data_IF_024003868075
#
_entry.id   IF_024003868075
#
_cell.length_a   1.000
_cell.length_b   1.000
_cell.length_c   1.000
_cell.angle_alpha   90.00
_cell.angle_beta   90.00
_cell.angle_gamma   90.00
#
_symmetry.space_group_name_H-M   'P 1'
#
loop_
_entity.id
_entity.type
_entity.pdbx_description
1 polymer ?
#
# COMPACT_ATOMS: atom_id res chain seq x y z
N UNK A 1 -1.29 -17.48 -2.71
CA UNK A 1 -0.60 -16.22 -3.27
C UNK A 1 -1.42 -15.86 -4.75
N UNK A 2 -2.07 -14.49 -4.77
CA UNK A 2 -2.91 -13.91 -5.96
C UNK A 2 -1.84 -14.32 -7.26
N UNK A 3 -0.89 -14.26 -7.28
CA UNK A 3 -0.09 -14.99 -8.37
C UNK A 3 0.21 -16.04 -9.29
N UNK A 4 0.17 -16.98 -8.23
CA UNK A 4 0.31 -18.61 -8.32
C UNK A 4 -0.29 -18.89 -9.65
N UNK A 5 -1.18 -18.71 -10.25
CA UNK A 5 -1.73 -19.08 -11.72
C UNK A 5 -1.46 -18.26 -12.81
N UNK A 6 -1.10 -17.36 -12.62
CA UNK A 6 -0.12 -16.64 -13.70
C UNK A 6 0.89 -16.76 -14.28
N UNK A 7 1.74 -17.52 -12.72
CA UNK A 7 2.84 -17.90 -12.89
C UNK A 7 3.21 -19.05 -13.66
N UNK A 8 2.28 -20.73 -13.00
CA UNK A 8 2.01 -21.47 -13.56
C UNK A 8 1.85 -21.60 -15.22
N UNK A 9 1.20 -20.32 -15.90
CA UNK A 9 0.48 -20.19 -17.11
C UNK A 9 1.90 -19.74 -17.81
N UNK A 10 3.00 -19.04 -17.51
CA UNK A 10 3.91 -18.35 -17.64
C UNK A 10 4.84 -19.29 -18.22
N UNK A 11 5.34 -19.98 -16.86
CA UNK A 11 6.41 -21.31 -17.20
C UNK A 11 5.90 -22.53 -17.77
N UNK A 12 3.93 -23.11 -18.33
CA UNK A 12 4.45 -23.37 -19.12
C UNK A 12 4.82 -23.19 -20.50
N UNK A 13 4.49 -21.54 -21.09
CA UNK A 13 5.47 -21.17 -22.05
C UNK A 13 6.33 -21.51 -22.95
N UNK A 14 7.37 -21.55 -21.91
CA UNK A 14 8.79 -21.14 -21.58
C UNK A 14 9.15 -22.66 -21.75
N UNK A 15 10.43 -22.62 -23.13
CA UNK A 15 11.15 -23.78 -23.51
C UNK A 15 11.14 -24.72 -22.37
N UNK A 16 11.25 -25.68 -22.92
CA UNK A 16 11.87 -26.99 -21.42
C UNK A 16 13.18 -27.24 -20.86
N UNK A 17 14.28 -26.71 -22.41
CA UNK A 17 15.78 -27.17 -22.01
C UNK A 17 15.87 -25.42 -21.66
N UNK A 18 15.78 -25.07 -20.67
CA UNK A 18 16.68 -23.80 -19.88
C UNK A 18 16.87 -24.45 -18.50
N UNK A 19 17.72 -22.87 -18.11
CA UNK A 19 18.29 -22.74 -17.12
C UNK A 19 17.13 -21.51 -15.87
N UNK A 20 16.51 -22.17 -14.81
CA UNK A 20 15.99 -21.18 -14.02
C UNK A 20 16.42 -20.82 -12.52
N UNK A 21 16.66 -19.30 -12.29
CA UNK A 21 17.00 -19.00 -11.12
C UNK A 21 15.67 -18.64 -10.59
N UNK A 22 15.85 -18.98 -9.32
CA UNK A 22 14.75 -18.59 -7.93
C UNK A 22 15.07 -17.56 -7.13
N UNK A 23 15.09 -16.68 -6.51
CA UNK A 23 16.13 -15.63 -5.60
C UNK A 23 14.52 -14.89 -4.76
N UNK A 24 14.65 -15.56 -3.11
CA UNK A 24 14.07 -15.14 -2.49
C UNK A 24 14.54 -14.45 -1.49
N UNK A 25 14.09 -13.66 -0.57
CA UNK A 25 14.61 -13.25 0.90
C UNK A 25 14.42 -14.20 2.10
N UNK A 26 12.69 -14.64 1.88
CA UNK A 26 12.34 -15.97 2.78
C UNK A 26 11.19 -17.04 2.00
N UNK A 27 11.88 -18.39 2.06
CA UNK A 27 10.96 -19.46 1.67
C UNK A 27 9.90 -19.91 2.50
N UNK A 28 8.55 -19.93 2.42
CA UNK A 28 7.45 -19.60 2.96
C UNK A 28 6.54 -21.25 1.90
N UNK A 29 5.85 -21.69 2.66
CA UNK A 29 5.36 -23.44 2.42
C UNK A 29 5.33 -22.95 1.02
N UNK A 30 4.09 -21.83 0.55
CA UNK A 30 3.84 -21.54 -1.08
C UNK A 30 4.85 -21.46 -1.80
N UNK A 31 5.71 -20.42 -1.20
CA UNK A 31 7.01 -20.44 -2.40
C UNK A 31 7.55 -21.57 -2.66
N UNK A 32 7.97 -22.54 -1.46
CA UNK A 32 8.58 -23.93 -2.10
C UNK A 32 7.57 -24.89 -3.02
N UNK A 33 6.33 -24.97 -2.56
CA UNK A 33 5.36 -25.27 -4.44
C UNK A 33 5.95 -24.54 -5.12
N UNK A 34 5.78 -23.65 -5.29
CA UNK A 34 6.10 -22.40 -6.82
C UNK A 34 7.82 -23.01 -7.56
N UNK A 35 8.53 -23.36 -6.13
CA UNK A 35 9.69 -23.21 -6.12
C UNK A 35 9.79 -24.90 -6.92
N UNK A 36 9.43 -26.24 -6.12
CA UNK A 36 9.35 -27.60 -6.70
C UNK A 36 8.59 -27.41 -8.48
N UNK A 37 7.20 -26.84 -8.56
CA UNK A 37 7.20 -26.34 -9.72
C UNK A 37 8.09 -25.61 -11.24
N UNK A 38 8.83 -24.87 -10.49
CA UNK A 38 9.52 -24.27 -12.12
C UNK A 38 10.89 -24.53 -11.65
N UNK A 39 11.54 -25.31 -10.97
CA UNK A 39 13.08 -25.46 -10.51
C UNK A 39 13.12 -27.35 -11.18
N UNK A 40 14.34 -27.85 -12.15
CA UNK A 40 15.05 -29.03 -12.04
C UNK A 40 16.31 -28.87 -11.28
N UNK A 41 16.29 -30.03 -10.40
CA UNK A 41 17.38 -30.08 -9.55
C UNK A 41 18.02 -29.07 -8.80
N UNK A 42 17.72 -28.05 -8.47
CA UNK A 42 18.23 -27.14 -7.85
C UNK A 42 19.16 -26.80 -6.89
N UNK A 43 20.31 -26.54 -7.08
CA UNK A 43 21.44 -26.07 -5.96
C UNK A 43 20.53 -25.01 -5.21
N UNK A 44 20.72 -25.24 -3.77
CA UNK A 44 20.57 -24.33 -2.99
C UNK A 44 21.17 -23.73 -2.31
N UNK A 45 21.29 -22.10 -2.13
CA UNK A 45 22.30 -21.79 -1.56
C UNK A 45 21.29 -20.37 -0.78
N UNK A 46 22.02 -21.19 0.75
CA UNK A 46 21.12 -20.07 1.62
C UNK A 46 22.26 -19.22 2.24
N UNK A 47 22.02 -17.59 2.04
CA UNK A 47 22.82 -16.90 2.39
C UNK A 47 22.88 -16.20 3.73
N UNK A 48 21.55 -16.45 4.53
CA UNK A 48 21.76 -16.21 5.75
C UNK A 48 20.70 -16.45 6.30
N UNK A 49 20.06 -16.77 8.03
CA UNK A 49 19.24 -17.08 8.52
C UNK A 49 17.77 -16.20 8.12
N UNK A 50 16.66 -16.26 7.98
CA UNK A 50 15.38 -15.24 7.42
C UNK A 50 15.23 -14.49 8.85
N UNK A 51 15.75 -14.95 10.03
CA UNK A 51 15.01 -14.50 11.29
C UNK A 51 15.54 -13.22 11.69
N UNK A 52 17.10 -12.89 11.27
CA UNK A 52 18.20 -11.75 11.98
C UNK A 52 17.75 -10.57 11.17
N UNK A 53 16.96 -9.36 11.66
CA UNK A 53 16.81 -8.00 11.72
C UNK A 53 18.44 -7.26 11.15
N UNK A 54 18.37 -6.11 10.31
CA UNK A 54 19.58 -5.77 10.13
C UNK A 54 20.29 -5.11 11.47
N UNK A 55 21.83 -5.44 11.49
CA UNK A 55 22.36 -4.75 12.41
C UNK A 55 21.74 -3.27 12.69
N UNK A 56 21.78 -2.90 13.74
CA UNK A 56 21.99 -1.52 14.25
C UNK A 56 19.96 -0.75 14.24
N UNK A 57 19.47 -1.64 14.18
CA UNK A 57 17.99 -1.27 14.45
C UNK A 57 17.48 -1.62 15.29
N UNK A 58 17.02 -0.07 16.51
CA UNK A 58 16.78 -0.05 17.43
C UNK A 58 14.71 -0.66 17.80
N UNK A 59 14.62 -1.52 18.49
CA UNK A 59 13.38 -1.82 18.52
C UNK A 59 12.33 -1.41 19.50
N UNK A 60 11.43 -1.04 19.77
CA UNK A 60 10.43 -0.95 20.69
C UNK A 60 9.19 -1.33 20.52
N UNK A 61 8.68 -1.83 21.70
CA UNK A 61 7.34 -1.99 21.35
C UNK A 61 6.39 -1.21 22.25
N UNK A 62 4.98 -0.02 21.93
CA UNK A 62 4.22 1.07 22.74
C UNK A 62 3.40 0.32 23.19
N UNK A 63 2.93 -0.42 23.91
CA UNK A 63 1.48 -0.88 24.98
C UNK A 63 0.70 0.73 24.49
N UNK A 64 -0.57 0.51 23.85
CA UNK A 64 -1.68 1.39 23.70
C UNK A 64 -2.75 0.90 23.37
N UNK A 65 -4.32 1.53 24.33
CA UNK A 65 -4.90 0.90 23.75
C UNK A 65 -5.64 1.83 21.90
N UNK A 66 -6.43 0.75 21.31
CA UNK A 66 -6.10 0.86 19.91
C UNK A 66 -7.19 2.33 19.56
N UNK A 67 -7.92 3.09 20.43
CA UNK A 67 -8.23 4.31 20.45
C UNK A 67 -7.55 5.35 20.09
N UNK A 68 -6.38 4.76 21.28
CA UNK A 68 -4.87 6.31 21.37
C UNK A 68 -4.16 5.81 20.87
N UNK A 69 -3.80 4.97 19.46
CA UNK A 69 -2.92 4.90 18.56
C UNK A 69 -2.62 6.03 17.62
N UNK A 70 -3.36 6.63 17.08
CA UNK A 70 -3.00 7.79 16.50
C UNK A 70 -2.72 9.04 17.25
N UNK A 71 -3.39 9.36 18.17
CA UNK A 71 -2.79 10.21 19.63
C UNK A 71 -1.45 10.17 20.12
N UNK A 72 -0.84 8.65 20.17
CA UNK A 72 0.51 8.13 20.52
C UNK A 72 1.16 8.54 19.44
N UNK A 73 0.93 7.96 18.01
CA UNK A 73 1.42 8.56 17.01
C UNK A 73 1.81 9.81 16.49
N UNK A 74 0.91 10.52 16.81
CA UNK A 74 1.33 11.91 16.71
C UNK A 74 2.28 12.96 17.67
N UNK A 75 2.38 12.23 19.03
CA UNK A 75 3.39 12.36 20.00
C UNK A 75 4.83 12.03 19.13
N UNK A 76 4.59 10.62 18.78
CA UNK A 76 6.09 10.21 18.56
C UNK A 76 6.51 10.74 16.82
N UNK A 77 5.53 11.83 16.14
CA UNK A 77 5.93 12.43 14.83
C UNK A 77 6.64 13.81 15.06
N UNK A 78 6.34 14.14 16.59
CA UNK A 78 6.47 15.58 17.33
C UNK A 78 8.21 15.82 17.23
N UNK A 79 8.92 15.30 17.51
CA UNK A 79 10.41 15.61 17.49
C UNK A 79 10.92 15.51 16.03
N UNK A 80 11.64 16.68 16.09
CA UNK A 80 12.55 17.17 14.81
C UNK A 80 13.61 16.22 14.15
N UNK A 81 13.95 14.88 15.04
CA UNK A 81 14.69 13.88 15.19
C UNK A 81 14.17 13.04 13.92
N UNK A 82 12.31 13.23 13.97
CA UNK A 82 11.70 11.96 13.24
C UNK A 82 11.49 12.68 11.76
N UNK A 83 12.12 12.16 10.97
CA UNK A 83 11.95 12.75 9.44
C UNK A 83 11.75 11.35 8.51
N UNK A 84 11.58 11.65 7.32
CA UNK A 84 11.65 10.36 6.57
C UNK A 84 11.20 8.75 7.22
N UNK A 85 9.84 8.58 7.69
CA UNK A 85 8.86 8.17 8.43
C UNK A 85 8.26 7.22 7.63
N UNK A 86 8.16 5.48 7.63
CA UNK A 86 6.98 5.05 7.31
C UNK A 86 6.50 4.42 8.02
N UNK A 87 4.99 4.70 8.21
CA UNK A 87 4.16 4.04 8.85
C UNK A 87 3.04 3.16 8.24
N UNK A 88 3.09 1.89 8.83
CA UNK A 88 2.50 0.30 8.15
C UNK A 88 1.59 0.19 8.97
N UNK A 89 -0.13 0.28 7.96
CA UNK A 89 -1.26 -0.12 8.63
C UNK A 89 -1.86 -1.52 7.80
N UNK A 90 -2.66 -2.20 8.32
CA UNK A 90 -2.88 -3.02 8.20
C UNK A 90 -4.19 -3.23 6.68
N UNK A 91 -4.66 -2.46 6.77
CA UNK A 91 -5.74 -1.93 5.26
C UNK A 91 -5.88 -0.71 4.46
N UNK A 92 -5.78 -1.15 3.44
CA UNK A 92 -6.19 0.40 2.15
C UNK A 92 -6.88 1.75 2.91
N UNK A 93 -7.80 1.16 3.42
CA UNK A 93 -8.79 2.40 4.20
C UNK A 93 -8.25 2.58 5.50
N UNK A 94 -7.73 1.90 6.12
CA UNK A 94 -6.78 2.74 7.17
C UNK A 94 -5.62 3.69 7.13
N UNK A 95 -5.11 3.33 5.94
CA UNK A 95 -4.01 3.80 5.47
C UNK A 95 -4.62 5.55 5.26
N UNK A 96 -5.66 5.29 4.55
CA UNK A 96 -6.83 6.92 4.00
C UNK A 96 -7.06 7.35 5.30
N UNK A 97 -7.40 7.11 6.27
CA UNK A 97 -8.08 7.17 7.33
C UNK A 97 -6.75 7.89 7.95
N UNK A 98 -5.71 7.16 8.39
CA UNK A 98 -4.82 7.45 9.57
C UNK A 98 -4.07 8.71 8.51
N UNK A 99 -3.52 8.67 7.11
CA UNK A 99 -3.16 10.04 6.03
C UNK A 99 -3.74 11.03 6.67
N UNK A 100 -5.06 11.13 6.36
CA UNK A 100 -6.05 12.55 6.39
C UNK A 100 -5.61 12.83 8.41
N UNK A 101 -5.72 11.82 9.00
CA UNK A 101 -5.70 12.74 10.81
C UNK A 101 -4.56 12.70 10.66
N UNK A 102 -3.72 12.77 10.17
CA UNK A 102 -2.36 12.97 10.42
C UNK A 102 -2.03 14.54 9.77
N UNK A 103 -2.35 14.73 8.55
CA UNK A 103 -2.64 15.95 7.40
C UNK A 103 -3.21 16.70 8.48
N UNK A 104 -4.61 16.55 9.24
CA UNK A 104 -5.76 17.55 9.95
C UNK A 104 -4.24 18.06 11.12
N UNK A 105 -3.45 17.61 12.28
CA UNK A 105 -2.57 17.68 12.60
C UNK A 105 -1.37 18.41 12.40
N UNK A 106 -1.33 18.63 11.29
CA UNK A 106 -0.16 19.42 10.16
C UNK A 106 1.13 18.53 10.10
N UNK A 107 0.75 17.27 10.15
CA UNK A 107 1.90 16.35 9.45
C UNK A 107 2.20 16.39 7.71
N UNK A 108 2.99 16.48 7.15
CA UNK A 108 3.29 16.52 5.77
C UNK A 108 3.17 14.79 5.49
N UNK A 109 2.03 14.56 4.89
CA UNK A 109 1.82 12.47 4.69
C UNK A 109 1.31 12.57 2.99
N UNK A 110 1.90 11.32 2.94
CA UNK A 110 1.33 10.86 1.61
C UNK A 110 0.83 9.72 1.87
N UNK A 111 0.27 8.89 1.35
CA UNK A 111 -0.90 7.45 1.62
C UNK A 111 -0.44 6.26 0.40
N UNK A 112 0.53 5.01 0.60
CA UNK A 112 0.68 4.47 -0.46
C UNK A 112 0.14 3.05 -0.13
N UNK A 113 -1.06 2.85 -1.17
CA UNK A 113 -1.67 1.19 -0.82
C UNK A 113 -2.13 0.98 -2.20
N UNK A 114 -2.94 0.02 -2.63
CA UNK A 114 -2.80 -0.97 -3.75
C UNK A 114 -4.24 -0.22 -4.46
N UNK A 115 -4.50 0.89 -3.94
CA UNK A 115 -6.08 1.87 -4.54
C UNK A 115 -5.44 2.70 -5.22
N UNK A 116 -3.88 3.42 -5.15
CA UNK A 116 -3.05 4.33 -6.23
C UNK A 116 -2.99 4.05 -7.01
N UNK A 117 -2.91 4.78 -8.07
CA UNK A 117 -2.39 4.77 -9.46
C UNK A 117 -0.75 4.21 -9.47
N UNK A 118 -0.40 3.89 -10.52
CA UNK A 118 1.16 3.83 -10.78
C UNK A 118 1.97 5.02 -10.35
N UNK A 119 1.55 6.36 -11.07
CA UNK A 119 1.89 7.94 -10.90
C UNK A 119 1.48 8.17 -9.28
N UNK A 120 0.79 8.04 -8.82
CA UNK A 120 0.41 8.40 -7.44
C UNK A 120 1.46 7.77 -6.50
N UNK A 121 1.64 6.71 -6.30
CA UNK A 121 2.71 5.91 -5.81
C UNK A 121 4.02 6.44 -6.22
N UNK A 122 4.49 6.87 -7.49
CA UNK A 122 5.94 7.09 -7.66
C UNK A 122 6.23 8.47 -7.16
N UNK A 123 5.24 9.33 -7.19
CA UNK A 123 4.99 10.56 -6.28
C UNK A 123 5.51 10.78 -4.64
N UNK A 124 4.58 9.75 -4.78
CA UNK A 124 4.56 9.67 -2.89
C UNK A 124 5.94 9.41 -2.50
N UNK A 125 6.77 8.28 -2.97
CA UNK A 125 7.78 7.96 -3.06
C UNK A 125 9.15 8.84 -3.36
N UNK A 126 9.08 9.64 -4.56
CA UNK A 126 9.98 10.89 -4.83
C UNK A 126 9.39 12.19 -3.67
N UNK A 127 8.26 12.64 -3.38
CA UNK A 127 7.78 13.30 -2.65
C UNK A 127 8.72 13.01 -1.02
N UNK A 128 8.39 11.67 -0.37
CA UNK A 128 9.56 11.34 0.56
C UNK A 128 11.04 11.26 0.49
N UNK A 129 11.57 10.82 -0.68
CA UNK A 129 13.06 10.90 -0.91
C UNK A 129 13.57 12.18 -0.79
N UNK A 130 12.43 13.49 -1.60
CA UNK A 130 13.01 15.06 -1.44
C UNK A 130 12.28 15.46 -0.22
N UNK A 131 12.05 15.11 0.74
CA UNK A 131 12.47 15.63 2.05
C UNK A 131 10.61 16.45 1.74
N UNK A 132 9.75 16.61 0.73
CA UNK A 132 8.64 17.19 1.08
C UNK A 132 7.45 16.42 1.87
N UNK A 133 7.42 15.50 1.81
CA UNK A 133 7.26 14.42 2.89
C UNK A 133 7.70 14.03 3.69
N UNK A 134 7.39 14.06 5.05
CA UNK A 134 7.92 13.35 6.09
C UNK A 134 6.90 11.64 6.72
N UNK A 135 5.94 11.95 6.36
CA UNK A 135 5.33 10.40 6.59
C UNK A 135 4.93 9.86 5.45
N UNK A 136 4.85 8.47 5.58
CA UNK A 136 4.49 7.81 4.25
C UNK A 136 3.68 6.78 4.73
N UNK A 137 2.33 6.71 4.60
CA UNK A 137 1.32 5.72 5.54
C UNK A 137 1.14 4.57 4.39
N UNK A 138 1.73 3.62 4.34
CA UNK A 138 1.70 2.05 3.77
C UNK A 138 1.04 1.04 4.39
N UNK A 139 0.34 0.26 3.19
CA UNK A 139 0.06 -1.02 3.41
C UNK A 139 1.13 -2.06 2.82
N UNK A 140 1.34 -3.20 3.43
CA UNK A 140 2.51 -4.43 3.04
C UNK A 140 2.72 -4.70 1.42
N UNK A 141 1.55 -4.81 0.77
CA UNK A 141 1.48 -4.99 -0.52
C UNK A 141 2.60 -3.94 -1.18
N UNK A 142 1.78 -2.69 -0.81
CA UNK A 142 2.58 -1.51 -1.78
C UNK A 142 3.74 -1.09 -1.34
N UNK A 143 4.22 -1.24 -0.26
CA UNK A 143 5.23 -1.21 -0.11
C UNK A 143 6.62 -1.87 -0.26
N UNK A 144 6.06 -3.20 -0.49
CA UNK A 144 7.25 -3.82 -1.34
C UNK A 144 7.55 -3.65 -2.78
N UNK A 145 9.36 -3.80 -2.56
CA UNK A 145 9.88 -2.92 -3.66
C UNK A 145 10.32 -2.08 -3.40
N UNK A 146 10.02 -0.97 -2.42
CA UNK A 146 10.47 0.54 -2.67
C UNK A 146 11.30 0.59 -2.27
N UNK A 147 12.16 1.39 -2.93
CA UNK A 147 13.60 1.45 -3.16
C UNK A 147 13.74 2.54 -2.10
N UNK A 148 14.03 3.25 -1.29
CA UNK A 148 14.23 4.47 -0.23
C UNK A 148 14.81 3.99 0.66
N UNK A 149 15.69 4.85 0.46
CA UNK A 149 16.91 4.60 1.39
C UNK A 149 17.11 6.22 2.64
N UNK A 150 17.67 5.57 3.72
CA UNK A 150 17.78 7.15 4.25
C UNK A 150 16.00 7.11 5.52
N UNK A 151 15.14 6.04 5.28
CA UNK A 151 14.34 5.85 6.24
C UNK A 151 14.78 5.86 8.07
N UNK A 152 14.39 7.72 8.50
CA UNK A 152 14.97 7.35 9.51
C UNK A 152 14.30 6.31 11.03
N UNK A 153 13.12 5.60 10.37
CA UNK A 153 11.96 5.42 11.73
C UNK A 153 10.81 4.83 10.50
N UNK A 154 10.65 3.31 11.28
CA UNK A 154 9.63 2.56 10.81
C UNK A 154 8.32 2.27 11.74
N UNK A 155 7.78 2.54 11.58
CA UNK A 155 6.32 2.70 12.43
C UNK A 155 5.38 1.82 12.39
N UNK A 156 4.87 0.55 12.67
CA UNK A 156 4.03 -0.52 12.66
C UNK A 156 2.66 0.16 14.01
N UNK A 157 1.83 0.71 12.99
CA UNK A 157 0.81 1.18 13.88
C UNK A 157 -0.19 0.17 13.83
N UNK A 158 -0.15 -0.85 13.28
CA UNK A 158 -0.87 -2.16 13.02
C UNK A 158 0.02 -3.39 13.08
N UNK A 159 0.29 -3.90 13.86
CA UNK A 159 1.06 -5.24 13.89
C UNK A 159 1.09 -6.47 13.05
N UNK A 160 1.28 -6.92 12.30
CA UNK A 160 1.73 -7.60 11.16
C UNK A 160 1.67 -8.97 11.79
N UNK A 161 0.45 -9.45 10.67
CA UNK A 161 -0.11 -11.17 11.61
C UNK A 161 1.14 -11.95 11.42
N UNK A 162 2.05 -11.88 10.35
CA UNK A 162 2.99 -13.07 10.12
C UNK A 162 4.51 -12.07 10.50
N UNK A 163 5.25 -13.02 11.52
CA UNK A 163 6.95 -12.54 11.69
C UNK A 163 7.91 -11.93 10.58
N UNK A 164 7.56 -12.54 9.49
CA UNK A 164 8.40 -12.54 8.11
C UNK A 164 8.00 -10.91 7.62
N UNK A 165 6.84 -10.80 7.65
CA UNK A 165 6.52 -9.22 7.32
C UNK A 165 6.81 -8.12 8.31
N UNK A 166 6.98 -8.18 9.70
CA UNK A 166 7.68 -7.71 10.80
C UNK A 166 9.27 -7.73 10.16
N UNK A 167 10.18 -8.63 10.06
CA UNK A 167 11.38 -8.49 9.32
C UNK A 167 11.33 -7.49 8.63
N UNK A 168 10.57 -7.66 7.01
CA UNK A 168 10.41 -7.10 6.07
C UNK A 168 9.83 -5.69 6.22
N UNK A 169 9.12 -5.33 7.21
CA UNK A 169 8.87 -3.91 7.64
C UNK A 169 10.03 -3.16 8.07
N UNK A 170 10.32 -3.63 9.04
CA UNK A 170 11.57 -2.95 9.57
C UNK A 170 12.86 -2.84 9.24
N UNK A 171 13.34 -3.98 8.10
CA UNK A 171 14.42 -3.63 6.84
C UNK A 171 14.20 -2.78 6.14
N UNK A 172 13.15 -1.74 6.06
CA UNK A 172 13.14 -0.36 5.33
C UNK A 172 13.91 0.57 6.22
N UNK A 173 14.73 0.40 7.66
CA UNK A 173 15.59 1.32 8.04
C UNK A 173 16.55 0.52 8.40
N UNK A 174 17.60 1.54 8.58
CA UNK A 174 19.22 0.73 9.04
C UNK A 174 19.27 0.00 8.03
N UNK A 175 19.83 0.85 6.69
CA UNK A 175 20.18 -0.44 5.43
C UNK A 175 21.58 0.60 5.55
N UNK A 176 22.99 -0.18 5.10
CA UNK A 176 24.12 0.18 4.78
C UNK A 176 25.07 1.02 5.86
N UNK A 177 25.46 0.45 6.68
CA UNK A 177 25.90 1.21 8.27
C UNK A 177 24.91 2.05 8.89
N UNK A 178 23.67 2.56 8.21
CA UNK A 178 22.72 3.10 9.23
C UNK A 178 22.26 2.65 10.21
N UNK A 179 21.75 3.43 11.10
CA UNK A 179 21.06 3.24 12.64
C UNK A 179 19.51 3.66 12.27
N UNK A 180 19.09 3.30 12.46
CA UNK A 180 17.38 3.19 12.45
C UNK A 180 16.78 2.56 13.84
N UNK A 181 15.24 3.31 13.80
CA UNK A 181 14.26 2.84 14.54
C UNK A 181 12.77 2.44 14.31
N UNK A 182 12.65 1.38 14.42
CA UNK A 182 11.64 0.83 14.70
C UNK A 182 10.61 0.38 15.72
N UNK A 183 9.24 0.92 15.50
CA UNK A 183 8.30 0.96 16.62
C UNK A 183 7.28 0.25 16.11
N UNK A 184 6.38 -0.36 17.57
CA UNK A 184 5.26 -0.82 17.09
C UNK A 184 4.59 -0.74 18.53
N UNK A 185 3.45 -0.17 17.44
CA UNK A 185 2.22 0.10 18.41
C UNK A 185 1.35 -0.78 18.94
N UNK A 186 1.45 -1.40 20.02
CA UNK A 186 0.29 -2.81 20.27
C UNK A 186 -0.42 -2.28 21.10
N UNK A 187 -2.13 -2.87 20.82
CA UNK A 187 -2.83 -3.11 21.70
C UNK A 187 -2.74 -4.04 22.29
N UNK A 188 -3.85 -4.40 23.26
CA UNK A 188 -4.27 -5.81 23.90
C UNK A 188 -4.37 -6.99 23.19
N UNK A 189 -5.48 -6.86 22.08
CA UNK A 189 -5.78 -7.60 20.97
C UNK A 189 -4.58 -8.09 20.52
N UNK A 190 -3.76 -7.36 19.78
CA UNK A 190 -2.31 -7.79 19.31
C UNK A 190 -1.19 -8.77 19.79
N UNK A 191 -1.39 -8.68 21.09
CA UNK A 191 -1.04 -9.21 22.56
C UNK A 191 0.26 -10.85 21.47
N UNK A 192 -0.78 -11.47 20.57
CA UNK A 192 -0.37 -12.93 20.11
C UNK A 192 0.33 -12.42 19.19
N UNK A 193 0.22 -11.62 18.57
CA UNK A 193 1.14 -11.02 17.39
C UNK A 193 2.88 -10.97 17.91
N UNK A 194 2.38 -10.34 18.74
CA UNK A 194 3.60 -9.52 18.91
C UNK A 194 4.65 -10.75 19.52
N UNK A 195 4.03 -11.35 20.55
CA UNK A 195 4.55 -13.04 20.75
C UNK A 195 5.23 -13.77 19.89
N UNK A 196 4.35 -13.81 18.39
CA UNK A 196 4.89 -14.88 17.84
C UNK A 196 6.04 -14.31 16.97
N UNK A 197 6.16 -13.06 16.93
CA UNK A 197 7.05 -11.99 16.31
C UNK A 197 8.61 -12.50 17.44
N UNK A 198 8.03 -12.18 18.46
CA UNK A 198 9.27 -12.17 19.40
C UNK A 198 9.83 -13.79 19.30
N UNK A 199 9.10 -14.79 19.64
CA UNK A 199 9.58 -15.99 19.45
C UNK A 199 10.38 -16.18 18.18
N UNK A 200 9.95 -15.55 17.45
CA UNK A 200 10.41 -16.12 15.44
C UNK A 200 11.66 -15.44 16.05
N UNK A 201 12.21 -14.00 16.05
CA UNK A 201 13.55 -13.41 16.32
C UNK A 201 14.28 -14.31 17.14
N UNK A 202 13.69 -14.83 18.69
CA UNK A 202 14.46 -15.27 19.62
C UNK A 202 14.59 -14.54 20.33
N UNK A 203 14.09 -13.51 20.51
CA UNK A 203 14.48 -12.41 21.49
C UNK A 203 12.94 -11.18 21.84
N UNK A 204 13.19 -10.94 22.92
CA UNK A 204 12.05 -10.01 23.78
C UNK A 204 12.25 -8.67 23.02
N UNK A 205 10.99 -8.01 22.52
CA UNK A 205 11.15 -6.38 22.00
C UNK A 205 11.16 -5.32 23.27
N UNK A 206 11.89 -4.58 23.42
CA UNK A 206 11.34 -3.52 24.83
C UNK A 206 10.03 -2.98 24.63
N UNK A 207 9.42 -3.44 25.96
CA UNK A 207 7.99 -2.28 25.96
C UNK A 207 8.81 -1.20 26.17
N UNK A 208 8.12 0.29 25.70
CA UNK A 208 8.38 1.32 26.43
C UNK A 208 6.69 2.36 26.45
N UNK A 209 6.83 2.97 27.28
CA UNK A 209 6.08 4.53 27.36
C UNK A 209 6.28 5.85 27.31
N UNK A 210 5.80 6.51 26.41
CA UNK A 210 5.73 8.28 26.92
C UNK A 210 5.66 8.68 27.92
N UNK A 211 6.52 9.52 28.65
CA UNK A 211 6.34 9.70 29.63
C UNK A 211 5.11 10.99 30.09
N UNK A 212 5.05 11.66 28.52
CA UNK A 212 3.87 12.73 28.82
C UNK A 212 2.76 12.51 28.02
N UNK A 213 2.55 11.39 27.69
CA UNK A 213 1.26 10.66 26.87
C UNK A 213 0.13 10.00 27.99
N UNK A 214 -1.11 10.74 28.36
CA UNK A 214 -2.15 9.91 28.86
C UNK A 214 -2.61 8.40 28.09
N UNK A 215 -2.32 7.46 28.72
CA UNK A 215 -3.00 6.11 27.90
C UNK A 215 -3.77 5.96 28.94
N UNK A 216 -4.39 6.78 29.61
CA UNK A 216 -6.19 6.64 30.15
C UNK A 216 -7.10 7.35 29.56
N UNK A 217 -6.77 8.32 28.87
CA UNK A 217 -7.70 9.28 27.84
C UNK A 217 -8.82 8.57 27.23
N UNK A 218 -9.97 8.98 27.57
CA UNK A 218 -11.06 8.76 26.78
C UNK A 218 -11.51 8.80 25.10
N UNK A 219 -11.73 7.96 24.50
CA UNK A 219 -12.24 8.07 23.40
C UNK A 219 -13.12 9.38 22.98
N UNK A 220 -12.60 10.45 22.04
CA UNK A 220 -13.55 11.81 21.80
C UNK A 220 -14.49 10.81 21.24
N UNK A 221 -15.59 11.50 21.60
CA UNK A 221 -16.73 11.05 21.11
C UNK A 221 -16.78 11.01 19.90
N UNK A 222 -17.64 10.13 18.97
CA UNK A 222 -17.20 10.63 17.28
C UNK A 222 -18.68 11.70 16.38
N UNK A 223 -17.74 12.83 16.25
CA UNK A 223 -18.85 13.65 15.74
C UNK A 223 -19.92 12.97 14.96
N UNK A 224 -21.44 12.79 15.76
CA UNK A 224 -22.59 12.17 15.59
C UNK A 224 -22.95 12.13 13.68
N UNK A 225 -22.80 11.46 13.02
CA UNK A 225 -22.37 11.63 11.45
C UNK A 225 -24.07 12.71 11.50
N UNK A 226 -24.39 13.95 10.50
CA UNK A 226 -25.48 14.05 10.41
C UNK A 226 -26.51 13.27 9.56
N UNK A 227 -26.91 12.71 10.17
CA UNK A 227 -28.14 11.84 9.49
C UNK A 227 -28.66 12.65 7.91
N UNK A 228 -28.72 11.75 7.07
CA UNK A 228 -29.25 12.38 5.90
C UNK A 228 -30.34 13.00 6.17
N UNK A 229 -30.66 14.16 6.22
CA UNK A 229 -31.64 15.66 6.70
C UNK A 229 -32.97 14.97 6.12
N UNK A 230 -33.88 14.44 7.38
CA UNK A 230 -35.12 14.59 7.10
C UNK A 230 -35.39 15.82 6.27
N UNK A 231 -35.61 15.44 5.27
CA UNK A 231 -36.61 16.68 4.23
C UNK A 231 -38.22 16.80 4.95
N UNK A 232 -38.00 17.14 5.81
CA UNK A 232 -39.56 17.85 6.55
C UNK A 232 -40.54 17.92 5.47
N UNK A 233 -41.58 16.76 5.46
CA UNK A 233 -42.55 16.73 4.77
C UNK A 233 -43.54 18.53 5.62
N UNK A 234 -43.84 19.22 4.57
CA UNK A 234 -44.55 20.38 5.26
C UNK A 234 -46.02 19.32 4.36
N UNK A 235 -46.77 19.22 5.74
CA UNK A 235 -48.36 18.91 5.74
C UNK A 235 -48.80 20.64 5.15
N UNK A 236 -49.17 20.52 4.18
CA UNK A 236 -50.81 21.44 3.84
C UNK A 236 -51.44 20.81 4.00
N UNK A 237 -52.62 21.05 4.99
CA UNK A 237 -53.89 20.99 5.04
C UNK A 237 -54.51 21.95 4.13
N UNK A 238 -55.49 20.94 3.46
CA UNK A 238 -56.49 21.69 2.76
C UNK A 238 -58.04 21.02 2.57
N UNK A 239 -58.79 21.67 3.23
CA UNK A 239 -60.40 20.85 2.93
C UNK A 239 -60.72 21.09 1.63
N UNK A 240 -61.80 20.32 1.05
CA UNK A 240 -62.25 20.53 -0.20
C UNK A 240 -62.94 19.23 -0.50
N UNK A 241 -63.83 18.77 0.05
CA UNK A 241 -65.44 17.97 -0.52
C UNK A 241 -65.27 17.82 -1.57
N UNK A 242 -66.71 16.94 -2.06
CA UNK A 242 -67.66 16.79 -2.88
C UNK A 242 -67.34 16.43 -4.59
N UNK A 243 -68.20 15.17 -4.42
CA UNK A 243 -68.51 15.11 -5.80
C UNK A 243 -68.46 13.42 -6.63
N UNK A 244 -69.30 12.90 -6.13
CA UNK A 244 -70.25 11.36 -6.83
C UNK A 244 -69.45 10.95 -8.13
N UNK A 245 -69.73 9.77 -8.12
CA UNK A 245 -70.43 9.03 -9.94
C UNK A 245 -68.83 8.72 -10.50
N UNK A 246 -68.69 7.88 -10.99
CA UNK A 246 -69.64 6.59 -11.37
C UNK A 246 -69.45 5.50 -12.48
N UNK A 247 -69.27 4.34 -12.71
CA UNK A 247 -69.20 3.74 -13.65
C UNK A 247 -68.38 3.46 -14.63
N UNK A 248 -67.76 2.68 -14.53
CA UNK A 248 -67.72 1.22 -16.52
C UNK A 248 -66.39 1.23 -17.02
N UNK A 249 -66.09 -0.06 -17.11
CA UNK A 249 -66.32 -0.84 -18.04
C UNK A 249 -64.63 -0.97 -18.63
N UNK A 250 -64.26 -2.10 -19.36
CA UNK A 250 -64.13 -2.95 -19.96
C UNK A 250 -62.97 -3.07 -21.07
N UNK A 251 -61.97 -4.25 -20.44
CA UNK A 251 -61.68 -5.21 -21.34
C UNK A 251 -60.50 -4.62 -22.57
N UNK A 252 -59.80 -5.19 -22.74
CA UNK A 252 -59.16 -5.39 -23.90
C UNK A 252 -57.62 -5.74 -24.33
N UNK A 253 -57.40 -6.64 -24.43
CA UNK A 253 -56.33 -7.68 -25.08
C UNK A 253 -55.65 -6.71 -26.59
N UNK A 254 -54.24 -7.38 -26.58
CA UNK A 254 -54.14 -7.98 -27.90
C UNK A 254 -52.73 -7.27 -28.22
N UNK A 255 -51.55 -7.77 -27.76
CA UNK A 255 -50.83 -8.56 -29.19
C UNK A 255 -50.45 -7.41 -30.25
N UNK A 256 -48.96 -8.23 -30.66
CA UNK A 256 -48.86 -8.12 -31.82
C UNK A 256 -47.51 -6.80 -32.10
N UNK A 257 -46.16 -7.90 -32.14
CA UNK A 257 -45.19 -8.74 -33.18
C UNK A 257 -44.69 -7.50 -33.84
N UNK A 258 -43.39 -7.52 -34.38
CA UNK A 258 -42.65 -7.61 -34.99
C UNK A 258 -41.95 -6.58 -36.22
N UNK A 259 -40.93 -6.88 -36.41
CA UNK A 259 -40.25 -6.59 -37.80
C UNK A 259 -39.30 -4.96 -38.03
N UNK A 260 -38.14 -4.47 -38.63
CA UNK A 260 -37.81 -5.50 -39.10
C UNK A 260 -36.15 -4.57 -39.00
N UNK A 261 -34.80 -5.32 -39.50
CA UNK A 261 -33.89 -5.00 -40.30
C UNK A 261 -33.97 -3.56 -41.12
N UNK A 262 -32.60 -3.34 -41.31
CA UNK A 262 -31.64 -2.37 -41.45
C UNK A 262 -30.59 -2.56 -41.57
N UNK A 263 -29.81 -3.19 -42.53
CA UNK A 263 -28.09 -3.66 -42.92
C UNK A 263 -27.81 -2.03 -43.58
N UNK A 264 -26.64 -1.98 -43.60
CA UNK A 264 -25.38 -0.87 -44.66
C UNK A 264 -24.19 -0.94 -44.20
N UNK A 265 -23.28 -1.54 -43.91
CA UNK A 265 -21.80 -1.31 -45.00
C UNK A 265 -21.76 -0.06 -45.35
N UNK A 266 -20.43 -0.11 -44.65
CA UNK A 266 -19.57 0.50 -45.55
C UNK A 266 -18.00 0.08 -45.03
N UNK A 267 -17.27 -0.34 -45.38
CA UNK A 267 -15.51 -0.35 -44.86
C UNK A 267 -14.73 0.49 -45.44
N UNK A 268 -13.37 0.80 -45.75
CA UNK A 268 -12.39 1.32 -45.43
C UNK A 268 -11.36 1.96 -46.40
N UNK A 269 -11.06 3.19 -45.81
CA UNK A 269 -9.77 3.93 -46.45
C UNK A 269 -8.41 3.80 -45.94
N UNK A 270 -8.19 2.80 -46.13
CA UNK A 270 -5.90 3.31 -45.83
C UNK A 270 -5.64 4.53 -46.52
N UNK A 271 -4.51 5.17 -45.75
CA UNK A 271 -3.48 6.02 -46.05
C UNK A 271 -2.25 5.78 -45.59
N UNK A 272 -1.04 5.34 -46.15
CA UNK A 272 -0.13 5.09 -45.71
C UNK A 272 0.90 5.87 -46.47
N UNK A 273 2.47 6.01 -46.42
CA UNK A 273 3.26 6.39 -45.53
C UNK A 273 4.11 7.93 -46.07
N UNK A 274 4.91 8.27 -45.39
CA UNK A 274 5.90 9.27 -45.75
C UNK A 274 6.89 9.17 -44.91
N UNK A 275 8.27 8.75 -45.74
CA UNK A 275 9.69 8.87 -44.80
C UNK A 275 10.35 9.98 -44.86
N UNK A 276 11.60 9.42 -45.23
CA UNK A 276 12.71 10.12 -44.29
C UNK A 276 13.58 11.66 -43.90
N UNK A 277 13.86 12.17 -42.89
CA UNK A 277 14.72 13.44 -43.54
C UNK A 277 15.83 13.32 -42.63
N UNK A 278 17.26 12.95 -43.36
CA UNK A 278 18.48 13.08 -42.82
C UNK A 278 19.03 14.06 -42.39
N UNK A 279 20.33 14.24 -40.63
CA UNK A 279 20.61 15.16 -40.64
C UNK A 279 21.66 15.12 -39.46
N UNK A 280 22.75 14.57 -40.09
CA UNK A 280 24.02 15.07 -39.39
C UNK A 280 24.58 14.92 -37.79
N UNK A 281 25.95 13.95 -37.58
CA UNK A 281 26.68 13.87 -37.00
C UNK A 281 27.81 15.17 -36.43
N UNK A 282 27.80 15.55 -35.27
CA UNK A 282 29.34 15.93 -36.12
C UNK A 282 30.60 15.39 -34.93
N UNK A 283 31.88 15.55 -35.37
CA UNK A 283 33.09 14.79 -35.03
C UNK A 283 33.12 14.73 -34.04
N UNK A 284 34.24 14.27 -33.25
CA UNK A 284 34.94 14.01 -32.33
C UNK A 284 35.90 14.92 -32.18
N UNK A 285 36.84 15.55 -31.16
CA UNK A 285 37.83 16.25 -31.08
C UNK A 285 38.72 15.67 -30.22
N UNK A 286 39.67 15.30 -30.40
CA UNK A 286 41.20 14.59 -29.51
C UNK A 286 42.17 15.84 -29.36
N UNK A 287 42.68 15.93 -28.24
CA UNK A 287 43.80 16.53 -27.55
C UNK A 287 43.88 16.29 -26.20
N UNK A 288 44.78 15.63 -25.20
CA UNK A 288 46.47 15.64 -25.35
C UNK A 288 46.86 15.29 -24.18
N UNK A 289 47.94 14.66 -24.26
CA UNK A 289 48.30 14.06 -23.12
C UNK A 289 49.13 15.39 -22.87
N UNK A 290 49.15 15.18 -21.08
CA UNK A 290 50.43 15.90 -20.54
C UNK A 290 51.16 15.00 -19.25
N UNK A 291 51.84 14.41 -19.39
CA UNK A 291 52.44 13.58 -17.74
C UNK A 291 53.28 15.14 -17.41
N UNK A 292 53.41 14.75 -15.65
CA UNK A 292 54.52 15.16 -15.37
C UNK A 292 54.26 14.83 -13.78
N UNK A 293 54.96 13.82 -13.11
CA UNK A 293 56.31 13.50 -12.56
C UNK A 293 56.19 14.91 -11.63
N UNK A 294 55.68 14.49 -9.87
CA UNK A 294 56.79 14.68 -9.06
C UNK A 294 55.83 13.67 -7.41
#
# INVERSE_FOLDING_TARGET
MGFAPDLKRILRLLPSPRQTLLFSATMPPDLNNVAKDALKNPMRVDLAPPSRPAAGITQAVYPVSRHLKTELLDKILQPSEVSSVIVFTRTKHGADRLARQLQRRGHSVAALHGNRSQSQRERALSDLKRGRVDVLVATDIASRGIDVNDISHVINYDVPHTPEDYVHRIGRTGRVDATGDAFTLMSPEEHKDVTAIERFLGKTIPRVTLVDFDYKMRPAPEPRGEGPGERGGRSGGDRGRGGRGGYGGDRGQSSGVAHSRGDASMGPRAATPAGPAHGRRPKAADTGRRRRRM
#
